data_IF_294168359673
#
_entry.id   IF_294168359673
#
_cell.length_a   1.000
_cell.length_b   1.000
_cell.length_c   1.000
_cell.angle_alpha   90.00
_cell.angle_beta   90.00
_cell.angle_gamma   90.00
#
_symmetry.space_group_name_H-M   'P 1'
#
loop_
_entity.id
_entity.type
_entity.pdbx_description
1 polymer ?
#
# COMPACT_ATOMS: atom_id res chain seq x y z
N UNK A 1 -9.21 46.47 -42.41
CA UNK A 1 -10.38 46.25 -41.87
C UNK A 1 -10.02 44.69 -42.27
N UNK A 2 -9.24 43.44 -41.28
CA UNK A 2 -8.85 41.99 -41.35
C UNK A 2 -9.91 41.44 -40.49
N UNK A 3 -10.36 40.95 -40.99
CA UNK A 3 -11.98 39.62 -39.89
C UNK A 3 -10.68 38.28 -40.10
N UNK A 4 -10.51 38.55 -38.40
CA UNK A 4 -9.60 37.41 -37.84
C UNK A 4 -10.67 36.10 -37.63
N UNK A 5 -10.48 35.19 -38.66
CA UNK A 5 -11.16 33.79 -38.74
C UNK A 5 -10.70 33.06 -37.36
N UNK A 6 -11.61 32.95 -36.11
CA UNK A 6 -11.47 32.41 -35.39
C UNK A 6 -12.03 31.16 -35.52
N UNK A 7 -10.78 29.93 -35.61
CA UNK A 7 -11.40 28.35 -35.81
C UNK A 7 -11.40 28.41 -34.51
N UNK A 8 -12.81 27.97 -34.16
CA UNK A 8 -13.10 26.97 -32.94
C UNK A 8 -12.86 25.45 -33.47
N UNK A 9 -12.02 24.78 -32.21
CA UNK A 9 -11.27 23.69 -32.34
C UNK A 9 -12.32 22.81 -31.66
N UNK A 10 -13.59 22.53 -32.48
CA UNK A 10 -14.68 21.42 -31.82
C UNK A 10 -14.22 20.11 -32.36
N UNK A 11 -13.18 19.82 -32.74
CA UNK A 11 -12.70 18.29 -33.09
C UNK A 11 -12.86 17.30 -31.96
N UNK A 12 -11.97 17.91 -30.80
CA UNK A 12 -11.69 17.20 -30.14
C UNK A 12 -13.11 16.75 -28.97
N UNK A 13 -13.89 17.16 -28.40
CA UNK A 13 -15.47 17.14 -27.95
C UNK A 13 -15.97 15.93 -28.95
N UNK A 14 -16.20 15.77 -29.96
CA UNK A 14 -16.71 14.67 -30.71
C UNK A 14 -16.40 13.12 -30.96
N UNK A 15 -14.65 13.45 -30.71
CA UNK A 15 -13.60 12.08 -30.53
C UNK A 15 -14.16 11.66 -28.89
N UNK A 16 -13.78 12.11 -28.26
CA UNK A 16 -13.97 12.17 -26.74
C UNK A 16 -15.49 11.45 -26.21
N UNK A 17 -16.60 12.16 -27.46
CA UNK A 17 -17.82 11.48 -26.43
C UNK A 17 -17.94 9.64 -27.60
N UNK A 18 -17.49 10.31 -28.69
CA UNK A 18 -17.64 8.90 -29.23
C UNK A 18 -16.54 7.84 -29.02
N UNK A 19 -15.49 8.29 -28.50
CA UNK A 19 -14.85 6.95 -27.30
C UNK A 19 -15.57 6.41 -26.15
N UNK A 20 -15.88 7.22 -25.91
CA UNK A 20 -16.87 6.63 -24.38
C UNK A 20 -18.05 5.48 -24.78
N UNK A 21 -18.49 5.89 -26.15
CA UNK A 21 -19.61 4.96 -26.47
C UNK A 21 -19.41 3.71 -27.05
N UNK A 22 -17.84 3.40 -27.20
CA UNK A 22 -17.02 2.26 -27.73
C UNK A 22 -17.28 1.24 -26.21
N UNK A 23 -17.94 -0.11 -25.86
CA UNK A 23 -17.56 -1.07 -25.32
C UNK A 23 -16.14 -1.20 -24.90
N UNK A 24 -15.52 -1.79 -23.56
CA UNK A 24 -14.58 -1.77 -23.51
C UNK A 24 -13.59 -2.81 -24.59
N UNK A 25 -12.49 -2.87 -25.08
CA UNK A 25 -12.10 -3.55 -25.59
C UNK A 25 -11.98 -4.70 -25.02
N UNK A 26 -12.61 -5.97 -25.14
CA UNK A 26 -11.90 -7.30 -24.51
C UNK A 26 -10.74 -8.14 -25.48
N UNK A 27 -10.33 -8.83 -24.65
CA UNK A 27 -9.42 -10.39 -25.14
C UNK A 27 -10.63 -10.85 -25.88
N UNK A 28 -11.95 -11.42 -26.15
CA UNK A 28 -12.91 -11.85 -26.48
C UNK A 28 -13.37 -11.25 -28.12
N UNK A 29 -13.37 -10.32 -27.80
CA UNK A 29 -13.68 -9.64 -29.69
C UNK A 29 -13.16 -9.13 -29.88
N UNK A 30 -11.69 -8.97 -30.00
CA UNK A 30 -10.32 -9.12 -30.59
C UNK A 30 -10.16 -10.49 -31.22
N UNK A 31 -10.62 -11.71 -30.75
CA UNK A 31 -11.02 -13.13 -30.93
C UNK A 31 -11.65 -13.06 -32.18
N UNK A 32 -12.85 -12.49 -31.98
CA UNK A 32 -14.18 -12.56 -32.63
C UNK A 32 -13.83 -11.97 -33.82
N UNK A 33 -13.38 -11.01 -34.06
CA UNK A 33 -12.98 -9.98 -34.99
C UNK A 33 -11.78 -10.62 -35.83
N UNK A 34 -10.98 -11.66 -35.32
CA UNK A 34 -9.97 -12.17 -35.92
C UNK A 34 -10.98 -13.47 -36.70
N UNK A 35 -11.63 -14.22 -36.10
CA UNK A 35 -12.70 -15.33 -36.71
C UNK A 35 -13.45 -14.35 -37.70
N UNK A 36 -13.74 -13.58 -37.65
CA UNK A 36 -14.77 -13.19 -38.78
C UNK A 36 -14.06 -12.55 -40.03
N UNK A 37 -12.47 -12.75 -39.69
CA UNK A 37 -12.08 -12.44 -41.06
C UNK A 37 -11.77 -10.84 -40.55
N UNK A 38 -12.31 -10.22 -40.50
CA UNK A 38 -12.06 -8.49 -40.00
C UNK A 38 -10.62 -8.09 -40.34
N UNK A 39 -10.35 -8.64 -38.88
CA UNK A 39 -8.79 -8.67 -38.95
C UNK A 39 -7.67 -9.78 -39.05
N UNK A 40 -6.42 -9.05 -39.49
CA UNK A 40 -5.75 -10.59 -40.43
C UNK A 40 -5.55 -11.14 -38.67
N UNK A 41 -4.37 -12.00 -38.79
CA UNK A 41 -3.52 -12.44 -37.67
C UNK A 41 -2.58 -11.65 -36.96
N UNK A 42 -1.91 -11.43 -38.26
CA UNK A 42 -0.51 -10.39 -37.78
C UNK A 42 -1.35 -8.91 -37.30
N UNK A 43 -2.33 -8.32 -37.60
CA UNK A 43 -2.93 -7.37 -37.23
C UNK A 43 -3.58 -7.83 -35.38
N UNK A 44 -4.10 -8.92 -35.52
CA UNK A 44 -4.65 -9.04 -34.11
C UNK A 44 -3.41 -9.39 -33.05
N UNK A 45 -2.26 -10.00 -33.68
CA UNK A 45 -1.31 -10.17 -32.68
C UNK A 45 -0.60 -8.88 -32.04
N UNK A 46 -1.05 -7.47 -33.21
CA UNK A 46 -0.59 -6.36 -32.73
C UNK A 46 -1.29 -5.90 -31.98
N UNK A 47 -2.21 -6.32 -32.20
CA UNK A 47 -3.58 -5.85 -30.77
C UNK A 47 -3.69 -5.64 -30.03
N UNK A 48 -3.48 -7.37 -29.87
CA UNK A 48 -3.11 -8.07 -28.46
C UNK A 48 -1.99 -7.11 -27.58
N UNK A 49 -0.86 -6.85 -28.25
CA UNK A 49 0.14 -6.23 -27.51
C UNK A 49 -0.13 -4.63 -26.97
N UNK A 50 -0.95 -4.36 -28.34
CA UNK A 50 -0.90 -2.55 -27.83
C UNK A 50 -2.48 -2.53 -26.71
N UNK A 51 -2.81 -3.35 -26.64
CA UNK A 51 -4.11 -3.45 -25.61
C UNK A 51 -3.46 -4.08 -24.35
N UNK A 52 -2.19 -4.28 -23.82
CA UNK A 52 -1.45 -5.44 -23.42
C UNK A 52 -2.32 -6.73 -22.87
N UNK A 53 -3.12 -6.92 -23.55
CA UNK A 53 -3.41 -8.49 -23.18
C UNK A 53 -2.10 -9.67 -23.48
N UNK A 54 -1.04 -9.42 -24.57
CA UNK A 54 -0.05 -10.12 -24.45
C UNK A 54 1.09 -9.39 -24.16
N UNK A 55 2.06 -9.19 -23.22
CA UNK A 55 2.82 -8.38 -22.64
C UNK A 55 4.13 -9.03 -22.89
N UNK A 56 4.58 -7.97 -24.01
CA UNK A 56 6.22 -8.05 -24.92
C UNK A 56 7.39 -8.10 -23.20
N UNK A 57 8.61 -8.76 -23.79
CA UNK A 57 9.45 -9.04 -23.06
C UNK A 57 10.37 -7.88 -22.17
N UNK A 58 10.02 -6.63 -22.72
CA UNK A 58 10.34 -5.69 -21.47
C UNK A 58 9.06 -5.51 -20.78
N UNK A 59 8.07 -5.50 -21.07
CA UNK A 59 6.66 -5.89 -19.94
C UNK A 59 7.40 -6.67 -18.68
N UNK A 60 7.15 -7.49 -19.09
CA UNK A 60 7.99 -8.98 -18.30
C UNK A 60 9.11 -8.17 -17.54
N UNK A 61 10.41 -8.06 -18.29
CA UNK A 61 11.44 -7.67 -17.53
C UNK A 61 11.18 -6.02 -16.38
N UNK A 62 10.03 -5.68 -16.68
CA UNK A 62 9.84 -4.16 -15.81
C UNK A 62 8.96 -4.89 -14.74
N UNK A 63 8.40 -5.73 -15.10
CA UNK A 63 7.24 -6.47 -13.96
C UNK A 63 8.29 -7.16 -12.67
N UNK A 64 9.44 -8.11 -13.69
CA UNK A 64 10.07 -8.98 -12.50
C UNK A 64 11.04 -7.58 -11.79
N UNK A 65 11.46 -6.70 -12.69
CA UNK A 65 12.13 -5.90 -11.70
C UNK A 65 11.46 -4.98 -10.43
N UNK A 66 10.54 -4.95 -10.80
CA UNK A 66 9.13 -4.55 -9.48
C UNK A 66 9.37 -5.56 -8.28
N UNK A 67 9.40 -6.64 -8.88
CA UNK A 67 9.01 -7.76 -7.72
C UNK A 67 10.20 -7.70 -7.16
N UNK A 68 11.12 -7.75 -7.83
CA UNK A 68 12.29 -8.19 -6.87
C UNK A 68 13.08 -6.90 -5.96
N UNK A 69 12.59 -5.22 -6.59
CA UNK A 69 13.08 -4.19 -5.87
C UNK A 69 12.06 -4.56 -4.53
N UNK A 70 10.75 -4.77 -4.87
CA UNK A 70 10.06 -5.09 -3.62
C UNK A 70 10.78 -6.13 -2.07
N UNK A 71 10.63 -7.14 -3.44
CA UNK A 71 11.16 -8.47 -2.81
C UNK A 71 12.51 -7.91 -2.08
N UNK A 72 13.34 -7.51 -2.15
CA UNK A 72 15.18 -6.71 -1.88
C UNK A 72 14.63 -6.08 -0.60
N UNK A 73 13.68 -5.44 -0.65
CA UNK A 73 13.53 -4.10 0.25
C UNK A 73 12.77 -4.41 1.39
N UNK A 74 12.19 -5.69 1.16
CA UNK A 74 11.43 -6.57 2.60
C UNK A 74 12.69 -7.36 3.36
N UNK A 75 13.40 -8.24 2.24
CA UNK A 75 14.76 -8.71 2.97
C UNK A 75 15.46 -8.12 3.76
N UNK A 76 15.91 -6.26 2.94
CA UNK A 76 16.85 -5.67 3.27
C UNK A 76 16.55 -5.40 5.32
N UNK A 77 14.99 -4.77 5.15
CA UNK A 77 14.50 -4.52 6.28
C UNK A 77 14.28 -5.72 7.26
N UNK A 78 13.74 -7.10 6.78
CA UNK A 78 14.19 -8.18 7.97
C UNK A 78 15.41 -8.42 7.99
N UNK A 79 16.24 -8.13 7.39
CA UNK A 79 17.46 -8.26 7.68
C UNK A 79 18.07 -7.09 8.78
N UNK A 80 17.71 -6.15 8.57
CA UNK A 80 18.04 -4.79 9.63
C UNK A 80 17.18 -5.60 11.40
N UNK A 81 16.24 -5.76 10.70
CA UNK A 81 15.32 -6.49 12.26
C UNK A 81 16.00 -7.76 12.90
N UNK A 82 16.76 -8.49 12.15
CA UNK A 82 17.16 -9.68 12.77
C UNK A 82 18.86 -9.48 13.11
N UNK A 83 19.20 -8.28 12.73
CA UNK A 83 20.65 -7.60 12.80
C UNK A 83 20.20 -7.28 14.53
N UNK A 84 19.41 -6.56 14.49
CA UNK A 84 19.13 -5.89 15.52
C UNK A 84 18.34 -6.78 17.20
N UNK A 85 17.57 -7.79 16.39
CA UNK A 85 17.55 -8.37 17.50
C UNK A 85 18.71 -9.62 17.61
N UNK A 86 19.54 -9.89 17.04
CA UNK A 86 20.79 -10.87 17.38
C UNK A 86 21.63 -9.88 18.67
N UNK A 87 21.82 -8.59 18.14
CA UNK A 87 22.79 -7.67 18.90
C UNK A 87 21.56 -7.11 20.17
N UNK A 88 20.90 -7.68 20.48
CA UNK A 88 19.59 -7.01 21.37
C UNK A 88 20.50 -6.78 22.51
N UNK A 89 21.26 -7.65 22.92
CA UNK A 89 21.68 -7.92 24.71
C UNK A 89 22.63 -6.42 24.49
N UNK A 90 23.30 -6.34 23.56
CA UNK A 90 24.77 -5.62 23.16
C UNK A 90 24.22 -4.18 23.25
N UNK A 91 23.30 -3.61 22.67
CA UNK A 91 22.88 -2.20 22.18
C UNK A 91 21.81 -1.61 23.69
N UNK A 92 22.40 -0.80 24.29
CA UNK A 92 22.16 0.05 25.25
C UNK A 92 20.01 0.57 24.58
N UNK A 93 19.33 0.71 25.84
CA UNK A 93 18.05 0.73 25.26
C UNK A 93 18.01 2.40 24.33
N UNK A 94 18.60 3.07 24.90
CA UNK A 94 19.01 4.50 23.99
C UNK A 94 19.01 4.40 22.64
N UNK A 95 20.11 3.20 22.09
CA UNK A 95 20.90 2.56 20.97
C UNK A 95 19.88 2.19 20.21
N UNK A 96 18.90 1.36 20.87
CA UNK A 96 17.77 0.59 20.20
C UNK A 96 16.44 1.53 19.49
N UNK A 97 16.41 2.87 20.69
CA UNK A 97 15.52 3.65 20.24
C UNK A 97 15.82 4.50 19.12
N UNK A 98 16.93 5.30 19.31
CA UNK A 98 17.64 5.82 18.58
C UNK A 98 17.88 5.24 16.95
N UNK A 99 18.56 4.10 16.95
CA UNK A 99 18.68 3.09 16.04
C UNK A 99 16.97 2.92 15.35
N UNK A 100 16.11 2.58 15.80
CA UNK A 100 14.85 2.82 15.37
C UNK A 100 13.56 4.02 14.58
N UNK A 101 14.29 5.02 15.61
CA UNK A 101 13.50 6.35 15.74
C UNK A 101 14.15 6.76 14.67
N UNK A 102 15.54 6.83 14.25
CA UNK A 102 16.53 6.98 13.08
C UNK A 102 15.46 6.52 11.45
N UNK A 103 15.81 5.07 12.20
CA UNK A 103 14.71 4.91 10.73
C UNK A 103 13.53 5.76 10.08
N UNK A 104 12.58 5.43 11.29
CA UNK A 104 11.39 6.02 10.98
C UNK A 104 10.95 7.57 10.94
N UNK A 105 11.96 8.60 11.67
CA UNK A 105 12.35 9.50 10.91
C UNK A 105 13.12 9.96 9.24
N UNK A 106 13.93 9.26 9.06
CA UNK A 106 14.61 8.86 7.71
C UNK A 106 13.91 8.68 6.27
N UNK A 107 12.79 7.49 6.95
CA UNK A 107 11.89 7.08 5.86
C UNK A 107 10.82 8.32 5.94
N UNK A 108 10.14 8.92 7.00
CA UNK A 108 9.31 9.50 6.95
C UNK A 108 9.91 10.92 6.19
N UNK A 109 10.83 11.40 6.51
CA UNK A 109 11.00 12.49 6.13
C UNK A 109 11.83 12.45 4.40
N UNK A 110 12.20 11.11 3.78
CA UNK A 110 12.38 10.94 2.55
C UNK A 110 10.88 10.66 1.92
N UNK A 111 9.84 10.47 2.20
CA UNK A 111 8.97 10.71 1.86
C UNK A 111 8.38 11.88 1.55
N UNK A 112 8.27 12.52 2.65
CA UNK A 112 7.77 13.57 2.39
C UNK A 112 8.70 14.72 0.99
N UNK A 113 9.87 14.78 1.26
CA UNK A 113 11.15 15.07 -0.11
C UNK A 113 10.51 14.79 -1.40
N UNK A 114 9.78 13.57 -0.97
CA UNK A 114 10.42 12.95 -2.82
C UNK A 114 8.68 12.60 -3.00
N UNK A 115 7.39 13.65 -2.25
CA UNK A 115 6.71 13.20 -2.68
C UNK A 115 5.45 11.74 -2.22
N UNK A 116 4.44 11.93 -2.04
CA UNK A 116 3.95 10.51 -1.45
C UNK A 116 3.33 9.71 -2.89
N UNK A 117 3.27 11.09 -3.67
CA UNK A 117 3.01 10.35 -5.71
C UNK A 117 3.71 9.59 -6.23
N UNK A 118 4.66 10.08 -5.70
CA UNK A 118 6.32 9.58 -6.24
C UNK A 118 6.26 8.09 -6.11
N UNK A 119 6.82 7.36 -6.65
CA UNK A 119 6.72 5.60 -6.86
C UNK A 119 7.71 5.31 -5.51
N UNK A 120 9.13 6.34 -5.25
CA UNK A 120 9.73 5.87 -3.94
C UNK A 120 9.31 6.84 -2.70
N UNK A 121 8.63 7.48 -2.87
CA UNK A 121 8.17 8.75 -1.60
C UNK A 121 7.06 7.47 -0.88
N UNK A 122 6.54 6.81 -1.92
CA UNK A 122 4.99 5.65 -1.58
C UNK A 122 6.01 4.72 -0.65
N UNK A 123 6.99 3.93 -1.24
CA UNK A 123 7.19 3.07 -0.89
C UNK A 123 8.09 3.12 0.89
N UNK A 124 9.02 4.66 0.99
CA UNK A 124 9.36 5.03 2.32
C UNK A 124 8.13 5.86 3.47
N UNK A 125 6.98 6.05 2.64
CA UNK A 125 5.68 6.28 3.15
C UNK A 125 5.33 4.68 3.70
N UNK A 126 4.75 3.41 3.14
CA UNK A 126 5.15 2.61 3.55
C UNK A 126 6.20 2.00 4.61
N UNK A 127 6.97 2.19 4.52
CA UNK A 127 8.56 2.03 5.27
C UNK A 127 8.11 2.18 6.85
N UNK A 128 8.35 3.91 6.58
CA UNK A 128 7.43 4.65 7.49
C UNK A 128 6.33 3.78 8.86
N UNK A 129 5.28 3.80 7.98
CA UNK A 129 4.39 3.27 8.79
C UNK A 129 4.67 1.50 9.54
N UNK A 130 5.47 0.90 8.32
CA UNK A 130 5.71 -0.44 9.08
C UNK A 130 6.86 -0.25 10.15
N UNK A 131 7.97 0.52 9.76
CA UNK A 131 8.85 0.78 11.13
C UNK A 131 8.49 1.47 12.45
N UNK A 132 6.76 2.02 12.33
CA UNK A 132 6.43 2.41 13.70
C UNK A 132 6.05 1.22 14.89
N UNK A 133 5.61 0.05 14.67
CA UNK A 133 5.42 -0.96 14.91
C UNK A 133 6.49 -1.63 15.86
N UNK A 134 7.63 -1.80 15.18
CA UNK A 134 9.14 -1.74 16.26
C UNK A 134 9.42 -0.95 16.81
N UNK A 135 9.01 0.08 17.07
CA UNK A 135 9.65 1.60 17.61
C UNK A 135 8.44 1.48 18.78
N UNK A 136 7.10 1.00 18.50
CA UNK A 136 6.36 1.06 19.90
C UNK A 136 6.62 0.37 20.56
N UNK A 137 7.03 -0.57 20.24
CA UNK A 137 7.14 -2.56 21.11
C UNK A 137 8.59 -2.10 21.82
N UNK A 138 9.90 -1.07 20.57
CA UNK A 138 10.91 -1.08 21.97
C UNK A 138 10.58 -0.10 22.67
N UNK A 139 9.84 0.98 22.25
CA UNK A 139 9.34 1.96 23.86
C UNK A 139 9.01 1.11 25.10
N UNK A 140 7.90 0.46 24.27
CA UNK A 140 7.02 -0.41 25.39
C UNK A 140 7.98 -1.19 26.36
N UNK A 141 8.74 -1.99 26.00
CA UNK A 141 10.10 -3.20 26.49
C UNK A 141 11.17 -1.69 27.35
N UNK A 142 11.53 -0.76 26.35
CA UNK A 142 12.31 -0.01 27.48
C UNK A 142 12.09 0.82 28.73
N UNK A 143 10.53 1.24 28.69
CA UNK A 143 10.09 1.90 29.85
C UNK A 143 9.04 0.86 30.52
N UNK A 144 8.86 -0.06 30.38
CA UNK A 144 7.84 -1.38 31.12
C UNK A 144 7.13 -0.71 31.47
N UNK A 145 6.38 -0.29 30.60
CA UNK A 145 5.10 0.69 30.28
C UNK A 145 3.83 -0.68 31.05
N UNK A 146 3.92 -1.46 31.03
CA UNK A 146 3.12 -2.70 31.29
C UNK A 146 1.69 -2.80 30.64
N UNK A 147 2.59 -2.23 29.03
CA UNK A 147 1.27 -2.06 28.22
C UNK A 147 1.54 -3.54 27.64
N UNK A 148 0.39 -4.05 26.84
CA UNK A 148 -0.61 -5.23 26.74
C UNK A 148 -0.05 -5.50 24.86
N UNK A 149 -0.10 -6.66 24.42
CA UNK A 149 0.15 -6.36 22.73
C UNK A 149 -1.16 -6.04 22.42
N UNK A 150 -2.11 -5.68 22.57
CA UNK A 150 -3.57 -5.21 21.76
C UNK A 150 -2.88 -4.08 21.90
N UNK A 151 -2.68 -3.35 22.95
CA UNK A 151 -2.66 -1.49 23.00
C UNK A 151 -1.39 -1.44 21.81
N UNK A 152 -0.78 -1.76 21.34
CA UNK A 152 0.44 -1.56 20.98
C UNK A 152 -0.31 -1.89 19.42
N UNK A 153 -0.80 -2.48 18.91
CA UNK A 153 -1.14 -3.03 17.39
C UNK A 153 -2.52 -1.92 17.39
N UNK A 154 -3.18 -1.55 18.44
CA UNK A 154 -4.69 -0.60 18.72
C UNK A 154 -3.88 0.65 18.34
N UNK A 155 -2.79 1.49 18.40
CA UNK A 155 -1.71 2.66 18.58
C UNK A 155 -1.46 2.36 17.11
N UNK A 156 -1.05 1.54 16.79
CA UNK A 156 0.30 1.27 15.46
C UNK A 156 -1.00 1.56 14.79
N UNK A 157 -2.29 0.93 14.72
CA UNK A 157 -3.21 0.81 13.61
C UNK A 157 -3.90 2.40 13.33
N UNK A 158 -3.92 2.77 14.05
CA UNK A 158 -4.63 4.19 14.17
C UNK A 158 -3.30 5.18 13.43
N UNK A 159 -1.95 4.81 13.99
CA UNK A 159 -1.17 5.97 12.89
C UNK A 159 -0.91 5.33 11.89
N UNK A 160 -1.23 3.75 11.27
CA UNK A 160 -1.06 3.66 10.00
C UNK A 160 -2.23 4.14 9.04
N UNK A 161 -3.43 3.99 10.12
CA UNK A 161 -4.68 4.75 9.21
C UNK A 161 -4.49 5.46 8.85
N UNK A 162 -3.87 7.15 9.75
CA UNK A 162 -3.79 8.44 9.55
C UNK A 162 -2.69 8.27 8.66
N UNK A 163 -1.43 7.64 8.32
CA UNK A 163 -0.72 7.61 6.74
C UNK A 163 -1.18 7.09 5.82
N UNK A 164 -2.26 6.08 6.22
CA UNK A 164 -3.20 5.45 4.54
C UNK A 164 -3.78 6.82 4.19
N UNK A 165 -4.49 7.43 5.23
CA UNK A 165 -5.80 8.40 4.80
C UNK A 165 -4.74 9.34 3.91
N UNK A 166 -3.09 10.34 4.30
CA UNK A 166 -2.38 11.27 3.95
C UNK A 166 -2.06 10.56 2.66
N UNK A 167 -1.35 9.11 2.68
CA UNK A 167 -0.99 8.82 1.36
C UNK A 167 -1.82 8.25 0.13
N UNK A 168 -2.94 7.97 0.73
CA UNK A 168 -4.03 7.24 -0.12
C UNK A 168 -3.42 5.84 -1.32
N UNK A 169 -2.47 5.48 -1.20
CA UNK A 169 -1.87 4.14 -0.97
C UNK A 169 -2.78 3.17 -0.65
N UNK A 170 -2.34 2.08 -1.63
CA UNK A 170 -3.23 0.71 -1.47
C UNK A 170 -2.15 -0.16 0.13
N UNK A 171 -0.93 -0.01 -0.42
CA UNK A 171 -0.24 -0.73 0.56
C UNK A 171 -0.44 0.01 1.85
N UNK A 172 -0.32 1.03 2.42
CA UNK A 172 -0.85 1.80 3.61
C UNK A 172 -2.41 1.34 4.26
N UNK A 173 -3.19 1.03 2.96
CA UNK A 173 -4.52 0.19 3.48
C UNK A 173 -4.50 -0.90 4.28
N UNK A 174 -3.56 -2.01 3.17
CA UNK A 174 -3.15 -3.64 3.60
C UNK A 174 -2.33 -3.76 5.12
N UNK A 175 -1.62 -2.55 5.07
CA UNK A 175 -0.97 -2.65 6.66
C UNK A 175 -1.61 -2.29 7.39
N UNK A 176 -2.69 -1.34 7.56
CA UNK A 176 -3.50 -0.88 8.64
C UNK A 176 -4.58 -2.17 8.42
N UNK A 177 -5.39 -2.74 7.75
CA UNK A 177 -6.20 -3.85 7.90
C UNK A 177 -5.62 -5.23 8.52
N UNK A 178 -4.48 -5.48 8.22
CA UNK A 178 -3.27 -6.64 8.74
C UNK A 178 -3.19 -6.16 10.03
N UNK A 179 -2.91 -5.41 10.57
CA UNK A 179 -2.80 -4.78 11.53
C UNK A 179 -3.99 -4.08 12.71
N UNK A 180 -4.66 -4.19 12.04
CA UNK A 180 -6.13 -3.96 12.86
C UNK A 180 -7.11 -5.57 13.24
N UNK A 181 -6.67 -6.09 11.96
CA UNK A 181 -7.07 -7.95 12.51
C UNK A 181 -6.35 -8.18 13.44
N UNK A 182 -5.19 -8.25 13.52
CA UNK A 182 -4.59 -8.58 14.55
C UNK A 182 -4.57 -8.29 15.75
N UNK A 183 -5.18 -6.80 16.06
CA UNK A 183 -5.67 -5.83 17.13
C UNK A 183 -6.77 -6.62 17.74
N UNK A 184 -8.21 -6.75 16.44
CA UNK A 184 -8.92 -7.53 16.98
C UNK A 184 -9.28 -8.75 17.38
N UNK A 185 -8.13 -9.70 17.01
CA UNK A 185 -7.84 -11.07 17.44
C UNK A 185 -7.57 -10.92 19.11
N UNK A 186 -6.70 -10.43 19.11
CA UNK A 186 -5.81 -10.19 20.51
C UNK A 186 -6.98 -9.73 21.38
N UNK A 187 -7.50 -8.44 21.20
CA UNK A 187 -8.42 -7.93 22.17
C UNK A 187 -9.79 -9.29 22.31
N UNK A 188 -10.39 -9.59 21.05
CA UNK A 188 -11.28 -10.37 21.44
C UNK A 188 -10.80 -12.18 21.93
N UNK A 189 -9.68 -12.22 21.43
CA UNK A 189 -9.05 -13.43 22.39
C UNK A 189 -9.13 -13.29 23.73
N UNK A 190 -8.54 -11.81 24.52
CA UNK A 190 -9.11 -11.59 26.07
C UNK A 190 -10.46 -12.05 26.45
N UNK A 191 -11.21 -11.70 25.49
CA UNK A 191 -12.51 -11.50 25.91
C UNK A 191 -13.19 -12.75 25.81
N UNK A 192 -12.52 -13.95 25.61
CA UNK A 192 -12.87 -15.07 25.25
C UNK A 192 -13.34 -15.78 26.33
N UNK A 193 -13.81 -15.33 27.64
CA UNK A 193 -13.43 -16.55 28.77
C UNK A 193 -15.37 -17.06 27.64
N UNK A 194 -16.25 -16.80 27.45
CA UNK A 194 -17.30 -17.54 27.03
C UNK A 194 -17.54 -16.59 25.79
N UNK A 195 -17.57 -17.06 24.62
CA UNK A 195 -18.12 -16.73 23.05
C UNK A 195 -19.53 -15.72 23.69
N UNK A 196 -20.35 -15.66 24.81
CA UNK A 196 -21.23 -14.56 24.96
C UNK A 196 -20.91 -13.98 25.15
N UNK A 197 -19.75 -13.61 25.82
CA UNK A 197 -19.33 -12.16 26.48
C UNK A 197 -18.69 -11.48 25.29
N UNK A 198 -17.93 -11.57 24.04
CA UNK A 198 -17.63 -11.49 23.07
C UNK A 198 -18.70 -10.75 22.35
N UNK A 199 -19.74 -11.48 22.31
CA UNK A 199 -20.69 -10.45 21.59
C UNK A 199 -21.56 -9.54 22.14
N UNK A 200 -21.80 -9.60 23.33
CA UNK A 200 -21.98 -8.24 24.20
C UNK A 200 -21.11 -7.16 24.55
N UNK A 201 -19.42 -7.75 24.33
CA UNK A 201 -18.41 -6.43 24.40
C UNK A 201 -18.84 -5.98 22.78
N UNK A 202 -18.85 -6.56 21.96
CA UNK A 202 -19.14 -5.83 20.63
C UNK A 202 -20.08 -4.63 20.17
N UNK A 203 -20.98 -4.99 21.09
CA UNK A 203 -22.75 -4.41 21.30
C UNK A 203 -22.43 -3.15 22.84
N UNK A 204 -21.44 -3.47 23.29
CA UNK A 204 -21.45 -2.58 24.53
C UNK A 204 -20.61 -1.05 24.26
N UNK A 205 -20.60 0.03 24.08
CA UNK A 205 -20.13 1.26 24.28
C UNK A 205 -19.63 1.53 25.68
N UNK A 206 -18.29 1.59 24.99
CA UNK A 206 -17.54 1.81 26.02
C UNK A 206 -17.54 2.98 27.01
N UNK A 207 -17.65 2.38 28.60
CA UNK A 207 -17.99 3.06 29.10
C UNK A 207 -17.82 4.60 29.69
N UNK A 208 -16.89 5.04 28.67
CA UNK A 208 -15.94 6.48 28.65
C UNK A 208 -16.86 7.42 27.55
N UNK A 209 -18.63 6.63 26.84
CA UNK A 209 -19.23 7.41 26.37
C UNK A 209 -20.46 7.40 26.56
N UNK A 210 -20.41 6.91 28.20
CA UNK A 210 -21.74 7.24 28.78
C UNK A 210 -21.70 8.46 29.96
#
# INVERSE_FOLDING_TARGET
PTAGCHSTDDGTTHENAAESLLPPLTRGRLTALCDTGTLSPEAWKKALQICGFNPDGKAWLAYWRQIFLLGGALFFLAGVICFIAWNWGAISPFGRMALIGSLVAGTGVGAVLLGPDARLGGILLLACGISMGPMLAVFGQSYQTGTELWELFRVWTVLLCLLALAGKQAGLWFATWISGSIFAALWFGRSLSSPLDAFAAFFALPEWLL
#
